data_IF_302208433974
#
_entry.id   IF_302208433974
#
_cell.length_a   1.000
_cell.length_b   1.000
_cell.length_c   1.000
_cell.angle_alpha   90.00
_cell.angle_beta   90.00
_cell.angle_gamma   90.00
#
_symmetry.space_group_name_H-M   'P 1'
#
loop_
_entity.id
_entity.type
_entity.pdbx_description
1 polymer ?
#
# COMPACT_ATOMS: atom_id res chain seq x y z
N UNK A 1 -27.31 -19.71 -52.49
CA UNK A 1 -26.81 -20.51 -53.26
C UNK A 1 -27.11 -22.16 -52.87
N UNK A 2 -27.07 -22.39 -51.90
CA UNK A 2 -27.15 -23.88 -51.33
C UNK A 2 -28.80 -24.48 -51.36
N UNK A 3 -29.40 -23.67 -50.94
CA UNK A 3 -31.31 -23.76 -51.04
C UNK A 3 -31.88 -23.86 -52.81
N UNK A 4 -30.96 -22.93 -53.65
CA UNK A 4 -31.18 -22.84 -55.06
C UNK A 4 -31.15 -24.43 -55.47
N UNK A 5 -30.13 -24.94 -55.13
CA UNK A 5 -29.38 -25.99 -55.93
C UNK A 5 -30.72 -27.60 -55.37
N UNK A 6 -30.85 -27.58 -53.92
CA UNK A 6 -31.95 -28.33 -53.70
C UNK A 6 -33.54 -28.04 -54.31
N UNK A 7 -33.45 -26.92 -54.79
CA UNK A 7 -35.04 -26.80 -55.19
C UNK A 7 -34.60 -27.12 -56.51
N UNK A 8 -33.64 -26.94 -57.24
CA UNK A 8 -33.51 -26.86 -58.62
C UNK A 8 -33.50 -28.41 -59.07
N UNK A 9 -32.91 -29.20 -57.85
CA UNK A 9 -32.65 -30.80 -57.80
C UNK A 9 -34.38 -31.35 -58.04
N UNK A 10 -35.02 -30.31 -56.77
CA UNK A 10 -36.62 -31.10 -56.71
C UNK A 10 -37.51 -30.69 -57.82
N UNK A 11 -37.29 -29.64 -58.74
CA UNK A 11 -38.07 -29.13 -59.58
C UNK A 11 -37.29 -30.59 -60.88
N UNK A 12 -35.74 -30.43 -61.23
CA UNK A 12 -35.64 -31.82 -61.70
C UNK A 12 -36.19 -32.98 -61.93
N UNK A 13 -36.56 -33.14 -60.67
CA UNK A 13 -37.35 -34.85 -60.14
C UNK A 13 -38.63 -34.82 -60.73
N UNK A 14 -39.40 -33.41 -60.04
CA UNK A 14 -40.30 -33.16 -60.15
C UNK A 14 -40.52 -32.80 -61.51
N UNK A 15 -40.16 -32.15 -62.90
CA UNK A 15 -40.03 -32.11 -63.84
C UNK A 15 -40.12 -33.07 -65.06
N UNK A 16 -38.87 -34.02 -64.25
CA UNK A 16 -38.40 -35.52 -64.33
C UNK A 16 -39.74 -36.64 -64.97
N UNK A 17 -40.65 -36.34 -63.83
CA UNK A 17 -41.86 -36.66 -62.84
C UNK A 17 -43.11 -36.45 -64.26
N UNK A 18 -43.08 -34.93 -63.93
CA UNK A 18 -43.97 -34.67 -65.35
C UNK A 18 -44.61 -34.97 -66.92
N UNK A 19 -42.96 -35.39 -67.32
CA UNK A 19 -42.57 -35.66 -68.61
C UNK A 19 -43.08 -37.50 -68.53
N UNK A 20 -42.83 -38.25 -67.57
CA UNK A 20 -43.31 -39.83 -67.45
C UNK A 20 -44.88 -39.74 -67.36
N UNK A 21 -46.04 -38.58 -67.11
CA UNK A 21 -47.06 -38.50 -66.75
C UNK A 21 -47.72 -37.96 -67.64
N UNK A 22 -47.59 -37.01 -68.39
CA UNK A 22 -47.80 -36.40 -69.71
C UNK A 22 -47.91 -37.08 -71.05
N UNK A 23 -47.50 -38.59 -70.61
CA UNK A 23 -47.57 -39.28 -71.81
C UNK A 23 -49.05 -39.91 -72.14
N UNK A 24 -49.78 -39.69 -71.81
CA UNK A 24 -51.19 -40.86 -72.07
C UNK A 24 -51.78 -41.05 -73.36
N UNK A 25 -51.02 -41.35 -74.44
CA UNK A 25 -51.60 -42.16 -76.04
C UNK A 25 -50.92 -43.14 -75.77
N UNK A 26 -51.75 -44.24 -75.89
CA UNK A 26 -51.73 -45.80 -75.55
C UNK A 26 -51.37 -46.25 -76.90
N UNK A 27 -50.24 -46.52 -77.87
CA UNK A 27 -49.97 -47.39 -78.84
C UNK A 27 -49.42 -48.32 -78.58
N UNK A 28 -49.54 -49.57 -77.92
CA UNK A 28 -48.78 -51.07 -77.55
C UNK A 28 -49.17 -51.77 -77.07
N UNK A 29 -50.28 -52.67 -77.60
CA UNK A 29 -51.18 -53.61 -76.88
C UNK A 29 -50.00 -54.91 -76.46
N UNK A 30 -50.08 -54.73 -74.86
CA UNK A 30 -49.11 -55.88 -73.41
C UNK A 30 -49.99 -55.44 -72.52
N UNK A 31 -50.30 -56.33 -71.98
CA UNK A 31 -50.55 -57.20 -70.16
C UNK A 31 -49.53 -56.03 -69.18
N UNK A 32 -48.72 -55.83 -69.51
CA UNK A 32 -47.74 -54.87 -68.33
C UNK A 32 -47.83 -53.51 -68.24
N UNK A 33 -48.96 -52.82 -69.76
CA UNK A 33 -48.89 -51.73 -69.62
C UNK A 33 -50.14 -50.71 -68.76
N UNK A 34 -51.04 -52.02 -68.53
CA UNK A 34 -52.49 -52.16 -67.96
C UNK A 34 -51.95 -51.58 -66.39
N UNK A 35 -50.93 -52.65 -65.80
CA UNK A 35 -50.36 -52.57 -64.49
C UNK A 35 -49.39 -51.14 -64.37
N UNK A 36 -49.36 -50.50 -65.02
CA UNK A 36 -48.51 -49.15 -65.01
C UNK A 36 -47.14 -49.22 -64.38
N UNK A 37 -46.74 -50.54 -64.50
CA UNK A 37 -45.37 -51.06 -64.32
C UNK A 37 -44.57 -50.69 -65.29
N UNK A 38 -43.94 -49.82 -65.66
CA UNK A 38 -43.09 -49.52 -66.65
C UNK A 38 -41.47 -49.49 -66.09
N UNK A 39 -40.60 -50.37 -66.88
CA UNK A 39 -39.14 -50.78 -65.77
C UNK A 39 -38.77 -49.66 -65.93
N UNK A 40 -38.75 -48.62 -67.35
CA UNK A 40 -37.96 -47.47 -67.39
C UNK A 40 -38.42 -46.56 -66.26
N UNK A 41 -39.68 -46.14 -65.41
CA UNK A 41 -39.82 -45.70 -64.20
C UNK A 41 -39.57 -46.01 -63.05
N UNK A 42 -39.64 -47.19 -62.80
CA UNK A 42 -38.57 -47.82 -61.57
C UNK A 42 -36.78 -47.36 -61.90
N UNK A 43 -36.24 -47.54 -62.75
CA UNK A 43 -34.79 -47.31 -62.93
C UNK A 43 -34.78 -45.83 -62.95
N UNK A 44 -35.22 -45.12 -63.42
CA UNK A 44 -35.19 -43.40 -63.05
C UNK A 44 -35.35 -43.72 -61.73
N UNK A 45 -36.67 -44.20 -60.61
CA UNK A 45 -36.77 -43.64 -59.50
C UNK A 45 -36.00 -44.12 -58.63
N UNK A 46 -35.35 -45.09 -58.67
CA UNK A 46 -34.03 -46.04 -58.10
C UNK A 46 -32.75 -45.37 -58.45
N UNK A 47 -32.49 -44.67 -59.63
CA UNK A 47 -31.23 -43.67 -59.80
C UNK A 47 -31.49 -42.19 -59.19
N UNK A 48 -32.78 -41.66 -59.09
CA UNK A 48 -32.93 -40.66 -58.17
C UNK A 48 -32.81 -41.04 -56.70
N UNK A 49 -33.26 -41.97 -56.52
CA UNK A 49 -33.33 -42.39 -54.96
C UNK A 49 -31.73 -42.53 -54.36
N UNK A 50 -30.92 -42.82 -55.39
CA UNK A 50 -29.35 -43.30 -55.08
C UNK A 50 -28.77 -42.14 -55.23
N UNK A 51 -29.14 -40.80 -56.02
CA UNK A 51 -28.52 -39.68 -56.06
C UNK A 51 -29.04 -39.31 -54.96
N UNK A 52 -30.06 -38.90 -54.42
CA UNK A 52 -30.29 -37.84 -52.56
C UNK A 52 -29.80 -38.67 -51.83
N UNK A 53 -29.10 -40.14 -51.71
CA UNK A 53 -28.75 -40.79 -50.88
C UNK A 53 -27.23 -40.07 -50.91
N UNK A 54 -26.89 -40.51 -51.94
CA UNK A 54 -25.35 -40.12 -52.13
C UNK A 54 -25.58 -38.64 -51.60
N UNK A 55 -26.34 -37.63 -51.69
CA UNK A 55 -25.85 -36.47 -51.17
C UNK A 55 -26.45 -36.19 -50.13
N UNK A 56 -27.35 -36.62 -49.65
CA UNK A 56 -27.93 -37.01 -48.29
C UNK A 56 -26.34 -37.16 -47.35
N UNK A 57 -25.67 -38.45 -47.57
CA UNK A 57 -24.54 -38.72 -46.79
C UNK A 57 -23.59 -37.87 -46.88
N UNK A 58 -22.94 -37.48 -48.08
CA UNK A 58 -21.96 -36.18 -48.04
C UNK A 58 -22.02 -35.12 -47.28
N UNK A 59 -23.44 -34.81 -47.13
CA UNK A 59 -23.95 -33.67 -46.59
C UNK A 59 -24.58 -33.39 -45.40
N UNK A 60 -25.20 -34.39 -44.91
CA UNK A 60 -25.76 -34.82 -44.04
C UNK A 60 -24.82 -35.04 -42.28
N UNK A 61 -23.87 -36.12 -42.69
CA UNK A 61 -23.28 -36.77 -41.50
C UNK A 61 -21.95 -35.81 -41.23
N UNK A 62 -21.29 -35.00 -42.46
CA UNK A 62 -20.54 -34.30 -42.03
C UNK A 62 -20.38 -32.58 -41.38
N UNK A 63 -22.14 -32.13 -42.37
CA UNK A 63 -22.62 -30.87 -41.33
C UNK A 63 -23.22 -31.43 -39.73
N UNK A 64 -23.52 -32.52 -39.41
CA UNK A 64 -24.14 -32.96 -38.01
C UNK A 64 -23.06 -33.29 -36.92
N UNK A 65 -22.06 -33.91 -37.69
CA UNK A 65 -20.85 -34.23 -37.04
C UNK A 65 -19.56 -33.14 -36.89
N UNK A 66 -19.59 -32.47 -37.55
CA UNK A 66 -18.61 -30.74 -37.22
C UNK A 66 -19.46 -30.40 -36.08
N UNK A 67 -20.86 -29.92 -36.14
CA UNK A 67 -21.59 -29.02 -34.68
C UNK A 67 -21.64 -30.21 -33.94
N UNK A 68 -21.41 -31.04 -33.81
CA UNK A 68 -21.06 -32.42 -32.69
C UNK A 68 -19.92 -32.01 -31.87
N UNK A 69 -19.23 -32.25 -33.18
CA UNK A 69 -17.83 -32.34 -32.07
C UNK A 69 -17.30 -30.48 -32.22
N UNK A 70 -18.01 -29.53 -32.76
CA UNK A 70 -17.90 -28.42 -32.32
C UNK A 70 -18.13 -27.88 -30.75
N UNK A 71 -19.65 -28.35 -30.70
CA UNK A 71 -19.81 -28.58 -28.73
C UNK A 71 -19.00 -29.15 -28.24
N UNK A 72 -18.59 -30.63 -28.51
CA UNK A 72 -17.67 -31.17 -27.70
C UNK A 72 -16.40 -30.46 -27.48
N UNK A 73 -15.93 -29.54 -28.77
CA UNK A 73 -14.39 -29.08 -28.29
C UNK A 73 -14.71 -27.99 -27.06
N UNK A 74 -16.11 -27.14 -27.72
CA UNK A 74 -16.63 -25.57 -26.77
C UNK A 74 -16.63 -25.99 -25.28
N UNK A 75 -17.06 -27.36 -24.76
CA UNK A 75 -17.22 -27.92 -23.69
C UNK A 75 -15.88 -28.40 -22.96
N UNK A 76 -15.13 -28.90 -24.04
CA UNK A 76 -13.75 -30.01 -23.40
C UNK A 76 -13.21 -28.42 -23.01
N UNK A 77 -12.63 -27.35 -24.05
CA UNK A 77 -12.32 -26.58 -23.67
C UNK A 77 -12.60 -25.40 -22.21
N UNK A 78 -13.83 -25.20 -22.40
CA UNK A 78 -14.74 -24.65 -21.03
C UNK A 78 -14.03 -25.77 -19.95
N UNK A 79 -14.30 -26.62 -19.75
CA UNK A 79 -13.70 -27.55 -18.49
C UNK A 79 -12.37 -27.16 -18.34
N UNK A 80 -11.64 -27.49 -19.29
CA UNK A 80 -9.95 -27.46 -18.93
C UNK A 80 -9.41 -25.63 -18.53
N UNK A 81 -10.46 -24.70 -19.26
CA UNK A 81 -10.33 -23.28 -18.65
C UNK A 81 -10.53 -23.11 -17.23
N UNK A 82 -12.22 -23.80 -16.93
CA UNK A 82 -12.14 -24.01 -15.36
C UNK A 82 -11.24 -24.84 -14.65
N UNK A 83 -10.73 -25.64 -14.96
CA UNK A 83 -9.62 -26.03 -13.97
C UNK A 83 -8.43 -25.34 -13.76
N UNK A 84 -7.85 -24.77 -14.91
CA UNK A 84 -6.88 -23.83 -14.81
C UNK A 84 -7.23 -22.70 -13.78
N UNK A 85 -8.35 -21.54 -14.35
CA UNK A 85 -8.79 -20.70 -13.07
C UNK A 85 -8.85 -21.26 -11.73
N UNK A 86 -9.42 -22.33 -11.58
CA UNK A 86 -9.43 -22.95 -10.49
C UNK A 86 -8.45 -22.90 -9.52
N UNK A 87 -7.42 -23.54 -10.67
CA UNK A 87 -5.81 -23.69 -9.81
C UNK A 87 -5.24 -22.55 -9.69
N UNK A 88 -5.25 -21.64 -10.55
CA UNK A 88 -4.73 -19.53 -10.28
C UNK A 88 -5.95 -19.29 -9.47
N UNK A 89 -6.72 -19.94 -8.83
CA UNK A 89 -7.44 -18.61 -7.94
C UNK A 89 -6.62 -19.46 -6.71
N UNK A 90 -6.39 -21.02 -6.33
CA UNK A 90 -5.84 -21.40 -5.35
C UNK A 90 -4.93 -20.98 -5.03
N UNK A 91 -4.30 -20.79 -6.26
CA UNK A 91 -2.61 -20.03 -6.07
C UNK A 91 -2.77 -18.92 -5.29
N UNK A 92 -3.43 -17.97 -6.17
CA UNK A 92 -3.68 -16.40 -5.79
C UNK A 92 -4.21 -16.49 -4.20
N UNK A 93 -4.86 -17.58 -4.18
CA UNK A 93 -5.30 -17.26 -2.43
C UNK A 93 -4.33 -17.66 -1.60
N UNK A 94 -3.95 -19.10 -1.95
CA UNK A 94 -2.34 -19.43 -1.41
C UNK A 94 -1.39 -18.18 -0.91
N UNK A 95 -1.03 -17.41 -2.12
CA UNK A 95 0.02 -16.19 -1.74
C UNK A 95 -0.91 -15.30 -1.09
N UNK A 96 -1.90 -15.14 -1.70
CA UNK A 96 -2.32 -13.65 -0.35
C UNK A 96 -2.70 -14.00 1.12
N UNK A 97 -2.84 -15.10 1.46
CA UNK A 97 -2.71 -15.73 3.15
C UNK A 97 -1.60 -15.35 3.26
N UNK A 98 -0.47 -16.22 2.73
CA UNK A 98 0.98 -16.25 3.14
C UNK A 98 1.66 -14.68 3.02
N UNK A 99 0.94 -13.93 2.38
CA UNK A 99 1.52 -12.32 2.49
C UNK A 99 0.76 -11.84 3.61
N UNK A 100 -0.16 -12.02 3.31
CA UNK A 100 -1.04 -11.46 5.07
C UNK A 100 -0.46 -11.79 6.06
N UNK A 101 -0.10 -13.41 6.37
CA UNK A 101 0.70 -13.44 7.15
C UNK A 101 1.84 -12.69 7.43
N UNK A 102 3.03 -12.51 6.46
CA UNK A 102 4.24 -12.18 6.30
C UNK A 102 3.95 -10.35 6.89
N UNK A 103 3.02 -9.49 6.44
CA UNK A 103 2.80 -8.55 6.53
C UNK A 103 2.10 -8.06 8.41
N UNK A 104 1.33 -9.17 8.62
CA UNK A 104 1.03 -9.47 10.45
C UNK A 104 2.29 -9.57 10.71
N UNK A 105 3.31 -10.09 10.33
CA UNK A 105 4.75 -10.54 11.09
C UNK A 105 5.47 -9.84 10.96
N UNK A 106 5.90 -8.71 9.87
CA UNK A 106 6.38 -7.48 9.65
C UNK A 106 5.73 -6.40 10.51
N UNK A 107 4.49 -6.10 10.84
CA UNK A 107 3.73 -5.02 11.56
C UNK A 107 3.94 -5.16 12.87
N UNK A 108 4.17 -6.41 12.94
CA UNK A 108 4.06 -6.78 15.01
C UNK A 108 5.98 -6.57 15.06
N UNK A 109 6.80 -7.31 14.39
CA UNK A 109 8.22 -6.82 14.26
C UNK A 109 8.57 -5.22 14.20
N UNK A 110 7.58 -4.43 13.35
CA UNK A 110 7.95 -3.00 13.22
C UNK A 110 7.43 -2.59 14.74
N UNK A 111 6.51 -2.58 15.09
CA UNK A 111 5.77 -2.11 16.15
C UNK A 111 6.55 -2.94 17.02
N UNK A 112 7.16 -3.79 17.57
CA UNK A 112 8.09 -4.22 18.89
C UNK A 112 9.38 -2.93 18.33
N UNK A 113 9.53 -3.10 17.46
CA UNK A 113 11.02 -2.15 17.03
C UNK A 113 10.88 -1.02 17.60
N UNK A 114 9.24 -0.22 17.23
CA UNK A 114 8.96 0.98 17.70
C UNK A 114 9.25 1.07 19.12
N UNK A 115 8.05 0.78 19.46
CA UNK A 115 8.15 0.45 21.16
C UNK A 115 9.53 0.40 22.01
N UNK A 116 10.59 -0.37 21.39
CA UNK A 116 11.90 -0.33 22.08
C UNK A 116 12.62 0.89 21.35
N UNK A 117 12.95 1.23 20.46
CA UNK A 117 12.94 2.66 20.01
C UNK A 117 12.83 3.88 20.79
N UNK A 118 11.10 4.00 21.01
CA UNK A 118 10.72 4.83 21.95
C UNK A 118 11.20 4.81 23.35
N UNK A 119 11.02 3.60 24.18
CA UNK A 119 11.63 3.33 25.42
C UNK A 119 12.77 3.77 25.57
N UNK A 120 13.51 3.49 25.00
CA UNK A 120 15.56 4.17 24.63
C UNK A 120 15.36 5.45 24.48
N UNK A 121 14.79 5.81 23.51
CA UNK A 121 14.76 7.23 23.41
C UNK A 121 14.28 8.38 25.05
N UNK A 122 13.13 7.67 25.33
CA UNK A 122 12.89 8.13 26.64
C UNK A 122 13.86 7.73 27.68
N UNK A 123 14.36 6.99 28.19
CA UNK A 123 15.29 6.75 28.76
C UNK A 123 16.60 7.42 28.70
N UNK A 124 16.63 8.64 27.21
CA UNK A 124 18.17 9.09 27.09
C UNK A 124 18.05 10.75 27.22
N UNK A 125 15.97 11.05 26.79
CA UNK A 125 15.71 12.13 27.32
C UNK A 125 15.86 12.17 28.65
N UNK A 126 15.24 11.73 29.57
CA UNK A 126 15.18 11.51 30.97
C UNK A 126 16.83 11.37 31.67
N UNK A 127 17.54 10.68 31.21
CA UNK A 127 19.21 10.53 31.44
C UNK A 127 19.90 12.19 31.41
N UNK A 128 19.82 12.94 30.03
CA UNK A 128 19.71 14.22 29.18
C UNK A 128 19.43 15.19 30.33
N UNK A 129 18.24 15.28 30.64
CA UNK A 129 17.25 15.79 31.29
C UNK A 129 17.89 15.96 32.76
N UNK A 130 18.12 15.22 33.77
CA UNK A 130 18.69 15.05 34.42
C UNK A 130 20.34 15.38 34.87
N UNK A 131 21.02 15.29 33.93
CA UNK A 131 22.79 15.24 33.52
C UNK A 131 22.17 17.18 33.86
N UNK A 132 21.69 17.73 32.51
CA UNK A 132 21.56 19.51 32.76
C UNK A 132 20.71 20.02 34.01
N UNK A 133 20.34 19.25 34.64
CA UNK A 133 19.66 19.31 35.64
C UNK A 133 20.47 19.65 36.60
N UNK A 134 21.33 18.54 36.98
CA UNK A 134 22.57 18.40 37.79
C UNK A 134 23.80 19.54 37.31
N UNK A 135 23.82 19.92 36.13
CA UNK A 135 24.55 20.79 35.80
C UNK A 135 24.32 22.02 36.08
N UNK A 136 22.54 22.73 35.81
CA UNK A 136 22.48 23.85 36.10
C UNK A 136 22.49 24.21 37.49
N UNK A 137 21.75 23.43 38.62
CA UNK A 137 22.27 23.25 40.09
C UNK A 137 23.20 23.76 40.50
N UNK A 138 24.53 23.47 40.04
CA UNK A 138 25.85 23.41 39.86
C UNK A 138 26.32 24.68 39.55
N UNK A 139 25.67 25.32 38.50
CA UNK A 139 26.13 26.46 38.05
C UNK A 139 25.41 27.61 38.80
N UNK A 140 24.21 27.23 39.62
CA UNK A 140 23.28 28.31 40.19
C UNK A 140 24.28 28.17 41.81
N UNK A 141 24.38 27.01 41.89
CA UNK A 141 25.49 27.61 43.48
C UNK A 141 26.47 28.12 43.72
N UNK A 142 27.73 27.62 42.17
CA UNK A 142 28.65 28.87 41.90
C UNK A 142 28.31 30.37 42.08
N UNK A 143 27.08 30.44 41.03
CA UNK A 143 26.67 31.92 40.97
C UNK A 143 26.46 32.59 42.48
N UNK A 144 25.46 31.96 43.23
CA UNK A 144 25.39 31.98 44.58
C UNK A 144 26.53 32.31 45.58
N UNK A 145 27.24 31.49 45.17
CA UNK A 145 28.78 31.82 46.04
C UNK A 145 29.18 33.20 45.84
N UNK A 146 29.46 32.87 44.62
CA UNK A 146 30.21 34.80 43.65
C UNK A 146 29.33 35.42 44.15
N UNK A 147 28.12 35.66 44.04
CA UNK A 147 27.15 37.20 44.34
C UNK A 147 27.10 37.30 46.19
N UNK A 148 27.17 36.11 47.07
CA UNK A 148 27.78 36.42 48.52
C UNK A 148 29.02 36.77 48.63
N UNK A 149 30.13 36.27 48.01
CA UNK A 149 31.42 36.94 48.07
C UNK A 149 31.14 38.23 47.77
N UNK A 150 30.63 38.77 46.68
CA UNK A 150 30.54 39.93 46.15
C UNK A 150 29.76 40.81 47.27
N UNK A 151 28.76 40.40 48.16
CA UNK A 151 27.85 40.92 49.28
C UNK A 151 28.69 41.40 50.30
N UNK A 152 29.48 40.47 50.78
CA UNK A 152 30.07 40.20 51.75
C UNK A 152 31.41 41.54 51.44
N UNK A 153 31.89 41.37 50.17
CA UNK A 153 32.91 42.84 49.51
C UNK A 153 32.31 44.00 49.87
N UNK A 154 30.85 44.27 49.83
CA UNK A 154 30.57 45.37 49.55
C UNK A 154 30.17 45.92 50.87
N UNK A 155 29.66 44.63 51.80
CA UNK A 155 29.06 45.09 53.31
C UNK A 155 30.82 45.54 53.86
N UNK A 156 31.51 45.12 53.47
CA UNK A 156 32.76 45.23 54.26
C UNK A 156 32.97 46.84 54.33
N UNK A 157 33.29 46.99 52.88
CA UNK A 157 32.99 48.42 52.30
C UNK A 157 32.16 49.69 53.29
N UNK A 158 30.84 48.90 53.35
CA UNK A 158 29.74 50.26 53.97
C UNK A 158 30.00 50.27 55.55
N UNK A 159 30.88 48.65 56.40
CA UNK A 159 30.98 49.02 57.68
C UNK A 159 32.06 49.92 57.77
N UNK A 160 33.16 49.71 56.99
CA UNK A 160 34.16 50.53 57.05
C UNK A 160 33.87 52.31 56.67
N UNK A 161 33.13 52.66 56.54
CA UNK A 161 32.61 53.94 55.91
C UNK A 161 32.11 54.19 57.24
N UNK A 162 31.08 53.42 57.83
CA UNK A 162 30.29 53.57 58.79
C UNK A 162 31.04 53.82 59.74
N UNK A 163 31.73 53.07 60.11
CA UNK A 163 33.17 52.96 61.38
C UNK A 163 34.39 54.13 61.17
N UNK A 164 34.45 54.91 60.14
CA UNK A 164 35.01 56.12 59.87
C UNK A 164 34.06 56.74 60.11
N UNK A 165 32.72 56.73 59.93
CA UNK A 165 31.85 58.35 60.40
C UNK A 165 31.40 58.30 61.69
N UNK A 166 31.59 57.21 62.44
CA UNK A 166 31.43 56.99 63.88
C UNK A 166 32.62 57.48 64.69
N UNK A 167 33.75 57.14 64.41
CA UNK A 167 35.05 57.65 64.79
C UNK A 167 35.47 58.91 64.60
N UNK A 168 34.66 59.95 63.46
CA UNK A 168 34.97 60.91 63.36
C UNK A 168 34.33 61.98 63.88
N UNK A 169 32.92 61.14 64.20
CA UNK A 169 31.79 62.01 65.22
C UNK A 169 32.19 61.66 66.96
N UNK A 170 32.97 60.39 66.95
CA UNK A 170 33.22 61.04 68.49
C UNK A 170 34.93 61.78 68.63
N UNK A 171 35.16 61.96 67.64
CA UNK A 171 36.81 62.81 67.49
C UNK A 171 36.10 64.04 68.32
N UNK A 172 35.16 64.75 66.90
CA UNK A 172 34.45 65.66 67.23
C UNK A 172 33.36 65.79 68.20
N UNK A 173 33.62 65.04 69.16
CA UNK A 173 32.42 65.16 70.17
C UNK A 173 33.44 65.37 71.52
N UNK A 174 35.13 65.04 71.63
CA UNK A 174 35.98 64.89 72.63
C UNK A 174 36.92 65.85 72.79
N UNK A 175 36.91 66.45 71.43
CA UNK A 175 37.57 67.50 71.34
C UNK A 175 37.28 69.25 71.34
N UNK A 176 37.60 69.35 73.29
CA UNK A 176 37.43 70.18 74.04
C UNK A 176 38.71 70.95 73.66
N UNK A 177 38.74 72.44 74.05
CA UNK A 177 39.98 73.66 73.61
C UNK A 177 40.85 73.01 74.63
N UNK A 178 40.76 72.68 75.84
CA UNK A 178 41.67 71.90 76.54
C UNK A 178 43.12 70.44 76.29
N UNK A 179 41.81 69.69 75.53
CA UNK A 179 42.62 68.01 75.08
C UNK A 179 43.18 68.76 73.90
N UNK A 180 43.15 69.91 72.98
CA UNK A 180 43.56 70.15 71.64
C UNK A 180 45.52 70.50 72.12
N UNK A 181 45.07 71.48 73.42
CA UNK A 181 46.08 72.09 73.76
C UNK A 181 47.26 71.23 74.14
N UNK A 182 46.54 70.16 74.65
CA UNK A 182 46.90 68.99 75.09
C UNK A 182 47.70 67.75 74.48
N UNK A 183 47.09 67.45 73.26
CA UNK A 183 47.45 66.76 71.81
C UNK A 183 48.44 67.81 71.20
N UNK A 184 48.38 68.87 71.05
CA UNK A 184 49.52 69.57 70.52
C UNK A 184 50.76 69.74 71.54
N UNK A 185 50.87 69.90 72.61
CA UNK A 185 51.87 69.49 73.78
C UNK A 185 52.56 68.29 73.49
N UNK A 186 52.49 67.18 73.73
CA UNK A 186 52.34 66.10 73.68
C UNK A 186 53.37 65.80 71.82
N UNK A 187 52.34 66.23 71.08
CA UNK A 187 53.03 65.91 69.79
C UNK A 187 54.45 66.53 69.48
N UNK A 188 54.44 68.22 69.49
CA UNK A 188 55.59 68.78 69.85
C UNK A 188 56.32 68.32 70.44
N UNK A 189 56.09 67.63 71.72
CA UNK A 189 57.09 66.55 72.49
C UNK A 189 57.78 65.85 72.16
N UNK A 190 57.04 64.82 71.30
CA UNK A 190 57.07 64.05 70.14
C UNK A 190 58.24 64.33 68.98
N UNK A 191 58.19 65.14 68.67
CA UNK A 191 59.22 65.50 67.35
C UNK A 191 60.20 65.88 68.24
N UNK A 192 59.93 66.76 69.17
CA UNK A 192 61.60 67.02 69.96
C UNK A 192 62.22 65.81 70.50
N UNK A 193 61.59 64.71 70.90
CA UNK A 193 62.20 63.92 71.49
C UNK A 193 63.13 62.61 70.04
N UNK A 194 61.98 63.15 69.02
CA UNK A 194 62.91 62.56 67.52
C UNK A 194 63.86 63.43 66.79
N UNK A 195 64.25 64.34 67.38
CA UNK A 195 65.83 64.95 67.03
C UNK A 195 66.43 65.38 67.65
N UNK A 196 66.94 64.46 68.99
CA UNK A 196 67.92 64.31 69.92
C UNK A 196 68.82 62.84 69.37
#
# INVERSE_FOLDING_TARGET
>A
MRKTLYILCLILIVNSYTSVYAADAPAGDGLLALLGIDPQTIITQVVGFLIVLVVLNKFVFGKVGGLLDERRNQITTQLDQLKTDREELDQLTAETRQRLSEIETEAQTKIQAAIEQGNAERQQIVTQARQEAEEEITRARAEIQREKDDAISELRGVVAELAIDAAGKIISAELTPERHQDIINTSIDRLSANQN
#
